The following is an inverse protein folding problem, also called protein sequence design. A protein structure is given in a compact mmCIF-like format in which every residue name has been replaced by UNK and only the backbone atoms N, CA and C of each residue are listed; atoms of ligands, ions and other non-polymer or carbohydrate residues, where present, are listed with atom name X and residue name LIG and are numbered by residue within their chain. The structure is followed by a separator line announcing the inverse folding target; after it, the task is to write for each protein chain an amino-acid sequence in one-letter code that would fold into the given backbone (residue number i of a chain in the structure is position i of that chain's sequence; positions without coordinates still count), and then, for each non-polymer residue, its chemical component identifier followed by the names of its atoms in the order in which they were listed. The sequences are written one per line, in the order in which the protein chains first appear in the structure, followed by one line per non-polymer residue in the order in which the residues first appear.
data_IF_494529967840
#
_entry.id   IF_494529967840
#
_cell.length_a   1.000
_cell.length_b   1.000
_cell.length_c   1.000
_cell.angle_alpha   90.00
_cell.angle_beta   90.00
_cell.angle_gamma   90.00
#
_symmetry.space_group_name_H-M   'P 1'
#
loop_
_entity.id
_entity.type
_entity.pdbx_description
1 polymer ?
#
# COMPACT_ATOMS: atom_id res chain seq x y z
N UNK A 1 -0.74 -16.29 22.12
CA UNK A 1 -2.01 -16.68 20.54
C UNK A 1 -1.69 -15.43 19.67
N UNK A 2 -0.80 -16.08 18.89
CA UNK A 2 -0.51 -14.96 17.90
C UNK A 2 -1.58 -14.30 16.53
N UNK A 3 -1.98 -13.42 16.98
CA UNK A 3 -3.06 -13.27 15.92
C UNK A 3 -2.96 -13.18 14.30
N UNK A 4 -3.87 -13.62 13.83
CA UNK A 4 -4.08 -13.70 12.19
C UNK A 4 -3.16 -12.42 11.32
N UNK A 5 -3.68 -11.66 11.93
CA UNK A 5 -3.09 -10.04 11.78
C UNK A 5 -2.62 -9.09 12.43
N UNK A 6 -0.91 -9.21 13.08
CA UNK A 6 -0.66 -8.85 14.35
C UNK A 6 -0.13 -7.57 13.92
N UNK A 7 -0.02 -7.13 12.65
CA UNK A 7 0.40 -5.62 11.91
C UNK A 7 -0.86 -4.47 11.67
N UNK A 8 -0.23 -3.43 11.70
CA UNK A 8 -1.24 -2.00 10.99
C UNK A 8 -0.46 -1.67 9.72
N UNK A 9 -1.49 -1.59 8.95
CA UNK A 9 -1.19 -0.39 7.58
C UNK A 9 -1.80 0.65 7.91
N UNK A 10 -1.19 1.65 7.22
CA UNK A 10 -1.78 3.00 6.82
C UNK A 10 -1.23 2.94 5.34
N UNK A 11 -2.40 3.60 4.72
CA UNK A 11 -2.36 3.68 3.05
C UNK A 11 -2.59 5.37 2.94
N UNK A 12 -1.57 6.24 3.00
CA UNK A 12 -2.15 7.39 2.56
C UNK A 12 -1.97 7.37 0.95
N UNK A 13 -2.94 8.21 0.61
CA UNK A 13 -3.15 8.37 -0.99
C UNK A 13 -2.35 9.70 -1.79
N UNK A 14 -1.81 9.38 -3.04
CA UNK A 14 -0.71 10.33 -3.13
C UNK A 14 -1.35 11.45 -2.85
N UNK A 15 -1.57 12.93 -3.32
CA UNK A 15 -2.09 14.08 -2.83
C UNK A 15 -1.62 14.51 -4.76
N UNK A 16 -3.32 14.51 -5.49
CA UNK A 16 -3.32 15.03 -6.76
C UNK A 16 -2.59 16.81 -6.72
N UNK A 17 -1.90 16.97 -7.53
CA UNK A 17 -1.66 18.46 -8.09
C UNK A 17 -2.51 19.38 -8.83
N UNK A 18 -2.95 19.97 -8.37
CA UNK A 18 -4.22 21.12 -9.35
C UNK A 18 -3.50 22.19 -9.28
N UNK A 19 -3.40 22.62 -11.08
CA UNK A 19 -3.13 24.39 -11.36
C UNK A 19 -4.22 25.53 -10.44
N UNK A 20 -3.89 26.18 -9.49
CA UNK A 20 -4.38 27.25 -9.15
C UNK A 20 -5.31 27.82 -10.31
N UNK A 21 -5.99 29.19 -9.94
CA UNK A 21 -5.97 30.75 -10.76
C UNK A 21 -4.71 31.09 -11.46
N UNK A 22 -3.77 30.88 -10.35
CA UNK A 22 -3.04 31.79 -10.75
C UNK A 22 -1.14 31.32 -11.13
N UNK A 23 -1.86 29.94 -11.28
CA UNK A 23 -0.81 28.79 -12.63
C UNK A 23 0.35 28.69 -11.04
N UNK A 24 0.10 28.02 -9.99
CA UNK A 24 0.61 27.51 -9.19
C UNK A 24 0.41 26.34 -9.07
N UNK A 25 1.20 25.09 -8.71
CA UNK A 25 0.75 24.09 -8.58
C UNK A 25 1.04 23.50 -7.07
N UNK A 26 -0.71 23.37 -6.34
CA UNK A 26 -0.47 22.86 -4.65
C UNK A 26 -1.28 21.63 -4.50
N UNK A 27 -0.66 20.71 -3.97
CA UNK A 27 -1.05 19.37 -3.28
C UNK A 27 -2.34 19.91 -3.06
N UNK A 28 -3.74 19.04 -3.65
CA UNK A 28 -4.84 19.05 -3.13
C UNK A 28 -4.62 18.20 -1.71
N UNK A 29 -5.94 18.37 -0.61
CA UNK A 29 -5.94 18.28 0.45
C UNK A 29 -5.93 16.57 0.39
N UNK A 30 -5.32 15.70 1.23
CA UNK A 30 -4.52 14.36 0.77
C UNK A 30 -5.74 13.46 1.37
N UNK A 31 -6.65 12.80 0.59
CA UNK A 31 -7.69 12.18 1.21
C UNK A 31 -7.61 11.30 1.96
N UNK A 32 -8.60 10.83 2.98
CA UNK A 32 -8.10 10.15 4.47
C UNK A 32 -7.61 9.44 3.87
N UNK A 33 -6.42 8.92 4.97
CA UNK A 33 -5.61 7.90 5.22
C UNK A 33 -6.27 6.76 5.70
N UNK A 34 -6.37 5.61 4.77
CA UNK A 34 -7.00 4.05 5.40
C UNK A 34 -6.41 3.63 6.15
N UNK A 35 -6.64 2.92 6.92
CA UNK A 35 -5.78 2.27 8.40
C UNK A 35 -6.24 1.14 8.51
N UNK A 36 -5.65 -0.40 8.64
CA UNK A 36 -6.44 -1.23 9.10
C UNK A 36 -5.13 -2.36 9.68
N UNK A 37 -6.16 -3.60 10.23
CA UNK A 37 -5.07 -4.29 10.49
C UNK A 37 -4.70 -5.41 9.56
N UNK A 38 -3.10 -6.22 9.52
CA UNK A 38 -2.60 -6.84 8.18
C UNK A 38 -1.46 -7.73 8.83
N UNK A 39 -0.74 -8.12 7.91
CA UNK A 39 0.19 -8.89 8.09
C UNK A 39 1.31 -9.15 7.27
N UNK A 40 2.34 -8.60 7.38
CA UNK A 40 3.47 -7.84 6.46
C UNK A 40 4.65 -9.04 6.27
N UNK A 41 4.76 -9.93 5.46
CA UNK A 41 5.78 -10.58 5.21
C UNK A 41 6.52 -10.31 3.92
N UNK A 42 8.03 -10.45 4.36
CA UNK A 42 8.92 -9.92 2.91
C UNK A 42 8.92 -10.80 2.45
N UNK A 43 9.06 -10.14 1.09
CA UNK A 43 9.48 -10.61 -0.50
C UNK A 43 10.57 -11.83 0.24
N UNK A 44 10.23 -12.89 -1.02
CA UNK A 44 10.68 -14.02 -0.88
C UNK A 44 12.09 -13.91 -2.03
N UNK A 45 12.38 -15.15 -2.57
CA UNK A 45 13.94 -15.07 -3.64
C UNK A 45 13.80 -14.29 -4.83
N UNK A 46 12.38 -13.95 -5.24
CA UNK A 46 12.20 -13.25 -6.39
C UNK A 46 10.77 -12.36 -6.52
N UNK A 47 11.27 -11.36 -6.04
CA UNK A 47 9.92 -10.27 -5.59
C UNK A 47 9.91 -9.53 -6.93
N UNK A 48 9.55 -10.00 -8.10
CA UNK A 48 9.62 -9.31 -9.09
C UNK A 48 7.76 -9.17 -9.16
N UNK A 49 7.05 -8.06 -9.85
CA UNK A 49 5.70 -7.75 -10.57
C UNK A 49 5.50 -7.46 -11.86
N UNK A 50 4.87 -8.68 -12.63
CA UNK A 50 4.43 -8.14 -14.24
C UNK A 50 3.76 -6.78 -14.00
N UNK A 51 4.00 -6.32 -14.27
CA UNK A 51 3.52 -4.18 -14.32
C UNK A 51 2.54 -4.23 -16.10
N UNK A 52 2.50 -3.03 -16.34
CA UNK A 52 1.92 -2.87 -17.48
C UNK A 52 2.84 -2.59 -18.64
N UNK A 53 2.82 -2.85 -19.93
CA UNK A 53 3.37 -2.78 -21.16
C UNK A 53 4.85 -3.77 -20.63
N UNK A 54 4.63 -5.06 -19.92
CA UNK A 54 5.96 -5.81 -19.48
C UNK A 54 7.34 -5.18 -18.83
N UNK A 55 6.82 -3.68 -18.37
CA UNK A 55 7.93 -3.52 -17.19
C UNK A 55 8.11 -4.75 -16.06
N UNK A 56 8.90 -5.15 -15.30
CA UNK A 56 8.75 -5.45 -13.91
C UNK A 56 9.54 -4.88 -12.48
N UNK A 57 7.80 -4.67 -11.58
CA UNK A 57 8.16 -3.72 -10.45
C UNK A 57 8.53 -4.93 -9.23
N UNK A 58 9.67 -3.86 -8.77
CA UNK A 58 10.06 -5.04 -7.40
C UNK A 58 9.71 -4.62 -6.24
N UNK A 59 9.37 -5.65 -5.38
CA UNK A 59 8.41 -5.50 -4.21
C UNK A 59 9.37 -6.05 -3.08
N UNK A 60 9.00 -5.09 -1.90
CA UNK A 60 9.77 -5.45 -0.92
C UNK A 60 9.09 -6.32 0.13
N UNK A 61 7.38 -6.24 0.19
CA UNK A 61 6.76 -6.77 1.33
C UNK A 61 5.38 -7.16 0.62
N UNK A 62 4.74 -8.45 0.52
CA UNK A 62 3.22 -8.84 0.60
C UNK A 62 2.65 -8.70 1.82
N UNK A 63 1.41 -8.04 2.19
CA UNK A 63 0.58 -7.76 2.92
C UNK A 63 -0.15 -8.23 3.12
N UNK A 64 -1.10 -9.08 3.62
CA UNK A 64 -2.30 -9.25 3.84
C UNK A 64 -3.11 -9.21 4.88
N UNK A 65 -4.13 -8.52 4.21
CA UNK A 65 -5.31 -7.88 5.23
C UNK A 65 -6.60 -8.85 4.76
N UNK A 66 -7.42 -8.35 5.87
CA UNK A 66 -9.10 -8.93 5.75
C UNK A 66 -9.87 -8.12 4.75
N UNK A 67 -10.61 -8.84 3.82
CA UNK A 67 -11.06 -8.38 2.57
C UNK A 67 -12.07 -7.09 2.33
N UNK A 68 -11.04 -6.18 1.98
CA UNK A 68 -11.54 -4.39 1.64
C UNK A 68 -12.09 -4.88 -0.03
N UNK A 69 -13.46 -4.13 0.27
CA UNK A 69 -13.77 -3.45 -0.66
C UNK A 69 -13.02 -1.92 -1.45
N UNK A 70 -12.20 -1.23 -0.31
CA UNK A 70 -11.14 -0.19 -1.01
C UNK A 70 -10.39 -0.25 -2.08
N UNK A 71 -10.43 0.43 -3.07
CA UNK A 71 -9.38 0.13 -4.10
C UNK A 71 -8.62 1.48 -3.91
N UNK A 72 -6.66 0.86 -3.84
CA UNK A 72 -5.99 1.71 -3.94
C UNK A 72 -4.89 2.00 -4.99
N UNK A 73 -4.21 3.00 -5.21
CA UNK A 73 -4.29 3.11 -6.55
C UNK A 73 -2.14 2.82 -6.24
N UNK A 74 -1.66 2.87 -7.31
CA UNK A 74 -0.49 2.45 -7.42
C UNK A 74 0.02 3.70 -7.59
N UNK A 75 1.08 3.49 -6.28
CA UNK A 75 1.91 4.74 -6.11
C UNK A 75 1.86 5.33 -4.27
N UNK A 76 0.67 4.82 -4.17
CA UNK A 76 0.28 5.86 -2.77
C UNK A 76 1.20 5.38 -1.76
N UNK A 77 1.19 6.17 -0.65
CA UNK A 77 2.27 5.72 0.29
C UNK A 77 1.77 4.83 1.11
N UNK A 78 2.66 3.71 1.62
CA UNK A 78 2.01 2.79 2.63
C UNK A 78 3.16 2.60 3.69
N UNK A 79 2.68 2.84 4.87
CA UNK A 79 3.02 2.65 6.37
C UNK A 79 2.56 1.42 6.72
N UNK A 80 3.73 0.63 7.47
CA UNK A 80 3.77 -0.74 7.69
C UNK A 80 4.00 -0.66 9.19
N UNK A 81 3.70 -1.14 10.17
CA UNK A 81 3.94 -0.77 11.42
C UNK A 81 3.59 -1.90 11.93
N UNK A 82 4.93 -2.94 12.09
CA UNK A 82 4.86 -4.01 12.43
C UNK A 82 4.23 -4.51 14.17
N UNK A 83 4.45 -5.62 14.73
CA UNK A 83 3.90 -5.62 15.90
C UNK A 83 5.25 -5.51 17.21
N UNK A 84 6.34 -5.63 16.52
CA UNK A 84 7.68 -5.65 17.34
C UNK A 84 8.20 -3.94 17.14
N UNK A 85 7.32 -3.03 16.65
CA UNK A 85 7.07 -1.58 17.14
C UNK A 85 8.01 -0.55 15.53
N UNK A 86 8.29 -1.83 14.60
CA UNK A 86 9.32 -1.29 13.47
C UNK A 86 8.25 -1.06 12.49
N UNK A 87 9.12 0.39 12.03
CA UNK A 87 8.09 1.07 11.19
C UNK A 87 8.62 0.79 9.47
N UNK A 88 8.05 0.61 8.55
CA UNK A 88 8.43 0.34 7.59
C UNK A 88 7.60 1.13 6.24
N UNK A 89 8.24 2.22 5.51
CA UNK A 89 6.96 2.96 4.57
C UNK A 89 7.72 2.63 2.93
N UNK A 90 6.81 2.27 2.50
CA UNK A 90 6.79 2.03 0.89
C UNK A 90 6.15 2.71 0.14
N UNK A 91 5.49 2.28 -1.62
CA UNK A 91 4.72 2.54 -2.19
C UNK A 91 3.55 1.54 -2.62
N UNK A 92 2.35 1.46 -2.67
CA UNK A 92 1.67 0.07 -2.86
C UNK A 92 2.13 -0.09 -4.75
N UNK A 93 2.78 -1.32 -5.19
CA UNK A 93 2.91 -1.45 -6.20
C UNK A 93 1.62 -2.35 -6.95
N UNK A 94 1.32 -2.86 -6.28
CA UNK A 94 0.09 -3.61 -6.59
C UNK A 94 -1.18 -3.87 -5.28
N UNK A 95 -2.54 -4.02 -6.10
CA UNK A 95 -3.49 -4.54 -4.81
C UNK A 95 -3.82 -5.36 -5.79
N UNK A 96 -4.52 -6.60 -4.96
CA UNK A 96 -5.07 -7.82 -5.55
C UNK A 96 -6.02 -8.28 -4.24
N UNK A 97 -7.89 -7.40 -4.45
CA UNK A 97 -8.99 -8.32 -3.47
C UNK A 97 -9.36 -9.42 -3.85
N UNK A 98 -8.93 -10.68 -3.49
CA UNK A 98 -9.81 -11.85 -3.62
C UNK A 98 -10.74 -11.84 -2.58
N UNK A 99 -11.38 -13.45 -2.98
CA UNK A 99 -12.48 -13.49 -2.60
C UNK A 99 -12.76 -13.46 -0.99
N UNK A 100 -11.88 -14.22 -0.59
CA UNK A 100 -11.78 -14.16 1.48
C UNK A 100 -10.61 -13.24 1.90
N UNK A 101 -9.90 -12.68 0.85
CA UNK A 101 -8.76 -11.69 1.70
C UNK A 101 -8.37 -10.50 0.63
N UNK A 102 -7.86 -9.53 1.44
CA UNK A 102 -6.84 -8.66 0.00
C UNK A 102 -5.40 -8.78 -0.04
N UNK A 103 -4.44 -8.43 -0.90
CA UNK A 103 -3.31 -8.40 -0.57
C UNK A 103 -2.59 -7.33 -1.54
N UNK A 104 -1.02 -6.94 -0.96
CA UNK A 104 -0.66 -5.78 -1.33
C UNK A 104 0.26 -5.94 -1.74
N UNK A 105 1.39 -5.49 -2.91
CA UNK A 105 2.51 -5.58 -2.84
C UNK A 105 3.40 -3.90 -2.62
N UNK A 106 3.55 -3.81 -1.60
CA UNK A 106 4.80 -2.67 -1.44
C UNK A 106 6.12 -2.83 -1.25
#
# INVERSE_FOLDING_TARGET
MVGQYPDIIVISPKPEFAQDENGNFEADDAANAFTSECRAEVAGSNPILAGTDGQTVSYKWIVYMPKTSEFFEVGDEVTLTKADGSIYTGSLKQQSNGQFNSRLWV
#
